data_IF_111474709152
#
_entry.id   IF_111474709152
#
_cell.length_a   1.000
_cell.length_b   1.000
_cell.length_c   1.000
_cell.angle_alpha   90.00
_cell.angle_beta   90.00
_cell.angle_gamma   90.00
#
_symmetry.space_group_name_H-M   'P 1'
#
loop_
_entity.id
_entity.type
_entity.pdbx_description
1 polymer ?
#
# COMPACT_ATOMS: atom_id res chain seq x y z
N UNK A 1 -45.82 19.42 12.02
CA UNK A 1 -45.17 19.14 11.82
C UNK A 1 -44.70 19.20 10.55
N UNK A 2 -43.75 19.20 9.99
CA UNK A 2 -43.11 19.98 8.79
C UNK A 2 -42.69 18.62 8.03
N UNK A 3 -42.64 18.59 6.89
CA UNK A 3 -42.97 17.87 5.52
C UNK A 3 -41.69 17.71 5.13
N UNK A 4 -40.80 16.32 4.98
CA UNK A 4 -39.83 16.08 4.18
C UNK A 4 -39.89 16.37 3.05
N UNK A 5 -38.76 17.26 3.05
CA UNK A 5 -38.23 17.36 1.16
C UNK A 5 -37.14 16.09 0.77
N UNK A 6 -37.21 15.44 -0.06
CA UNK A 6 -36.06 14.51 -0.26
C UNK A 6 -35.13 15.69 -1.45
N UNK A 7 -33.81 15.18 -0.50
CA UNK A 7 -32.70 16.44 -1.35
C UNK A 7 -32.75 15.93 -2.90
N UNK A 8 -32.55 17.06 -3.35
CA UNK A 8 -32.44 17.44 -4.78
C UNK A 8 -31.01 16.80 -5.13
N UNK A 9 -30.83 16.05 -6.04
CA UNK A 9 -29.69 15.22 -6.55
C UNK A 9 -28.39 16.42 -7.05
N UNK A 10 -27.70 16.76 -7.00
CA UNK A 10 -26.89 17.82 -7.11
C UNK A 10 -25.60 16.91 -7.68
N UNK A 11 -25.65 16.76 -9.50
CA UNK A 11 -24.64 15.99 -9.96
C UNK A 11 -23.84 16.89 -10.25
N UNK A 12 -22.41 17.20 -9.53
CA UNK A 12 -21.00 18.15 -9.56
C UNK A 12 -20.57 17.56 -11.22
N UNK A 13 -20.79 18.25 -12.40
CA UNK A 13 -19.26 18.00 -13.44
C UNK A 13 -19.81 16.60 -13.79
N UNK A 14 -20.67 16.30 -14.67
CA UNK A 14 -20.73 15.76 -16.36
C UNK A 14 -20.24 14.56 -16.63
N UNK A 15 -19.57 13.83 -15.83
CA UNK A 15 -18.60 12.64 -16.04
C UNK A 15 -19.17 11.64 -14.89
N UNK A 16 -20.08 10.90 -15.72
CA UNK A 16 -20.02 9.73 -14.77
C UNK A 16 -19.13 9.02 -14.94
N UNK A 17 -18.64 8.46 -13.37
CA UNK A 17 -17.56 8.44 -12.94
C UNK A 17 -17.90 6.14 -13.11
N UNK A 18 -17.62 5.56 -14.05
CA UNK A 18 -17.34 4.24 -14.31
C UNK A 18 -17.38 3.54 -13.43
N UNK A 19 -18.39 3.61 -12.43
CA UNK A 19 -18.88 2.73 -11.04
C UNK A 19 -18.70 0.95 -11.85
N UNK A 20 -17.61 0.69 -10.91
CA UNK A 20 -18.19 -1.21 -10.88
C UNK A 20 -19.83 -1.20 -10.26
N UNK A 21 -20.49 -2.13 -10.84
CA UNK A 21 -22.23 -2.77 -10.59
C UNK A 21 -21.83 -2.60 -9.00
N UNK A 22 -22.66 -1.75 -8.47
CA UNK A 22 -22.42 -2.29 -6.98
C UNK A 22 -22.54 -1.15 -5.88
N UNK A 23 -21.70 -0.37 -6.45
CA UNK A 23 -20.92 0.89 -5.65
C UNK A 23 -21.92 2.35 -5.50
N UNK A 24 -22.65 2.41 -4.62
CA UNK A 24 -23.14 3.40 -4.21
C UNK A 24 -22.16 4.85 -3.45
N UNK A 25 -21.85 5.61 -3.54
CA UNK A 25 -21.61 6.97 -2.80
C UNK A 25 -23.23 7.78 -2.24
N UNK A 26 -23.78 8.06 -1.07
CA UNK A 26 -24.30 8.90 -0.31
C UNK A 26 -23.15 10.34 0.30
N UNK A 27 -23.62 11.35 -0.48
CA UNK A 27 -23.23 12.50 0.19
C UNK A 27 -23.99 12.93 1.16
N UNK A 28 -23.57 13.37 2.16
CA UNK A 28 -24.26 13.98 3.41
C UNK A 28 -23.36 15.59 3.83
N UNK A 29 -24.19 16.60 3.61
CA UNK A 29 -24.12 17.85 4.28
C UNK A 29 -23.94 17.62 5.93
N UNK A 30 -22.99 18.02 6.81
CA UNK A 30 -23.11 17.65 7.89
C UNK A 30 -23.66 18.88 8.47
N UNK A 31 -24.02 18.92 9.65
CA UNK A 31 -24.51 20.82 10.38
C UNK A 31 -23.17 21.52 10.49
N UNK A 32 -22.13 21.51 10.30
CA UNK A 32 -20.76 22.40 10.84
C UNK A 32 -20.40 22.75 8.94
N UNK A 33 -21.37 22.17 7.71
CA UNK A 33 -21.24 22.38 6.89
C UNK A 33 -20.30 22.03 5.88
N UNK A 34 -20.10 20.71 6.34
CA UNK A 34 -18.64 19.79 5.79
C UNK A 34 -19.46 19.02 5.04
N UNK A 35 -19.19 17.85 4.37
CA UNK A 35 -19.58 16.80 2.92
C UNK A 35 -18.82 15.45 4.25
N UNK A 36 -19.97 14.87 4.20
CA UNK A 36 -19.23 13.33 4.63
C UNK A 36 -19.75 12.48 3.69
N UNK A 37 -18.89 11.60 3.23
CA UNK A 37 -19.19 10.66 1.57
C UNK A 37 -18.95 9.01 2.60
N UNK A 38 -20.43 8.53 2.52
CA UNK A 38 -20.76 7.21 2.67
C UNK A 38 -20.55 6.43 1.61
N UNK A 39 -19.40 5.27 1.80
CA UNK A 39 -19.84 4.28 0.38
C UNK A 39 -19.88 3.14 1.04
N UNK A 40 -21.61 2.39 0.00
CA UNK A 40 -21.61 1.31 0.42
C UNK A 40 -21.80 0.89 -1.09
N UNK A 41 -22.19 -1.14 -0.89
CA UNK A 41 -21.82 -1.74 -2.26
C UNK A 41 -20.55 -1.35 -2.40
N UNK A 42 -19.58 -1.23 -1.83
CA UNK A 42 -18.15 -1.84 -1.83
C UNK A 42 -18.28 -3.58 -1.32
N UNK A 43 -18.16 -3.99 -2.84
CA UNK A 43 -18.28 -5.76 -2.61
C UNK A 43 -17.36 -6.53 -1.09
N UNK A 44 -16.18 -5.62 -1.15
CA UNK A 44 -15.63 -6.08 0.24
C UNK A 44 -14.85 -4.21 0.60
N UNK A 45 -14.81 -4.45 1.61
CA UNK A 45 -14.01 -2.82 2.67
C UNK A 45 -12.45 -3.46 2.37
N UNK A 46 -11.91 -3.97 2.10
CA UNK A 46 -10.54 -4.84 1.53
C UNK A 46 -10.14 -4.11 -0.17
N UNK A 47 -11.65 -4.22 -0.98
CA UNK A 47 -11.06 -3.88 -2.47
C UNK A 47 -10.45 -2.15 -2.43
N UNK A 48 -11.55 -1.58 -1.72
CA UNK A 48 -10.97 0.02 -1.49
C UNK A 48 -9.31 0.27 -0.78
N UNK A 49 -9.26 -0.19 0.28
CA UNK A 49 -8.32 -0.26 0.94
C UNK A 49 -6.90 -1.45 -0.19
N UNK A 50 -6.84 -2.21 -1.20
CA UNK A 50 -5.99 -2.41 -1.90
C UNK A 50 -5.53 -1.70 -3.02
N UNK A 51 -6.57 -0.90 -3.36
CA UNK A 51 -6.94 -0.08 -4.41
C UNK A 51 -6.33 1.06 -4.22
N UNK A 52 -6.29 1.74 -2.74
CA UNK A 52 -5.30 2.88 -2.08
C UNK A 52 -4.07 2.42 -2.22
N UNK A 53 -4.05 1.18 -1.63
CA UNK A 53 -2.54 0.80 -1.09
C UNK A 53 -1.65 0.95 -3.12
N UNK A 54 -2.46 0.70 -3.88
CA UNK A 54 -1.70 0.11 -5.09
C UNK A 54 -1.38 1.52 -5.90
N UNK A 55 -2.24 2.56 -5.69
CA UNK A 55 -2.19 4.12 -6.01
C UNK A 55 -0.79 4.72 -4.93
N UNK A 56 -0.73 4.17 -4.07
CA UNK A 56 -0.07 5.27 -2.97
C UNK A 56 1.62 4.21 -3.51
N UNK A 57 2.01 2.88 -3.69
CA UNK A 57 2.47 2.50 -4.11
C UNK A 57 3.20 2.87 -5.59
N UNK A 58 2.23 3.07 -6.45
CA UNK A 58 2.45 3.63 -7.86
C UNK A 58 3.31 5.35 -7.71
N UNK A 59 2.66 5.91 -6.93
CA UNK A 59 2.75 7.26 -6.90
C UNK A 59 4.35 7.16 -6.24
N UNK A 60 4.48 6.70 -4.90
CA UNK A 60 5.86 6.93 -4.00
C UNK A 60 7.52 5.81 -4.41
N UNK A 61 7.03 4.71 -5.10
CA UNK A 61 7.20 4.17 -5.47
C UNK A 61 8.38 4.71 -6.29
N UNK A 62 8.52 5.21 -7.70
CA UNK A 62 10.04 6.44 -8.29
C UNK A 62 10.49 6.63 -7.55
N UNK A 63 10.29 7.43 -6.38
CA UNK A 63 11.17 8.22 -5.34
C UNK A 63 11.61 7.34 -4.93
N UNK A 64 10.98 6.18 -4.31
CA UNK A 64 12.48 5.64 -3.14
C UNK A 64 13.07 5.13 -4.01
N UNK A 65 12.57 4.34 -5.13
CA UNK A 65 13.87 3.64 -6.26
C UNK A 65 15.06 4.50 -6.55
N UNK A 66 14.53 6.11 -6.69
CA UNK A 66 15.23 6.76 -7.07
C UNK A 66 16.62 6.87 -5.85
N UNK A 67 16.13 6.99 -4.52
CA UNK A 67 16.81 6.89 -3.16
C UNK A 67 17.70 5.49 -3.03
N UNK A 68 17.46 4.57 -3.34
CA UNK A 68 18.00 3.07 -3.04
C UNK A 68 19.25 3.68 -4.39
N UNK A 69 18.92 4.18 -5.44
CA UNK A 69 20.06 3.83 -6.54
C UNK A 69 21.25 5.12 -6.10
N UNK A 70 20.68 6.09 -5.40
CA UNK A 70 21.64 6.95 -5.25
C UNK A 70 22.32 6.31 -3.80
N UNK A 71 22.01 5.00 -3.44
CA UNK A 71 23.24 4.25 -2.43
C UNK A 71 22.53 5.26 -0.85
N UNK A 72 21.15 5.48 -1.33
CA UNK A 72 20.52 5.98 0.52
C UNK A 72 19.75 4.60 0.74
N UNK A 73 19.69 4.52 2.17
CA UNK A 73 18.68 3.59 2.74
C UNK A 73 17.46 4.02 2.30
N UNK A 74 16.26 3.52 2.66
CA UNK A 74 15.39 3.31 2.51
C UNK A 74 14.22 2.88 4.09
N UNK A 75 13.77 3.85 4.77
CA UNK A 75 13.66 3.13 6.27
C UNK A 75 11.75 2.91 5.80
N UNK A 76 11.70 1.82 6.74
CA UNK A 76 10.54 1.16 6.47
C UNK A 76 10.66 1.06 8.09
N UNK A 77 9.94 1.53 9.17
CA UNK A 77 9.65 1.14 10.63
C UNK A 77 10.95 -0.10 10.81
N UNK A 78 10.55 -0.79 11.04
CA UNK A 78 12.13 -2.11 12.00
C UNK A 78 12.53 -2.55 10.70
N UNK A 79 12.29 -2.35 9.32
CA UNK A 79 12.69 -2.68 8.17
C UNK A 79 13.56 -1.76 7.41
N UNK A 80 14.45 -1.53 6.93
CA UNK A 80 14.88 -0.81 5.93
C UNK A 80 15.65 -1.62 4.60
N UNK A 81 15.84 -0.95 3.29
CA UNK A 81 16.41 -1.08 2.25
C UNK A 81 17.79 -0.65 1.79
N UNK A 82 18.96 -0.85 1.31
CA UNK A 82 19.85 0.14 0.87
C UNK A 82 20.48 -0.79 -0.18
N UNK A 83 21.67 0.01 -0.78
CA UNK A 83 22.43 -1.06 -1.89
C UNK A 83 22.92 -2.18 -1.84
N UNK A 84 23.32 -2.96 -0.51
CA UNK A 84 23.71 -4.39 0.37
C UNK A 84 22.33 -5.01 0.54
N UNK A 85 21.28 -4.76 0.96
CA UNK A 85 19.89 -5.81 0.84
C UNK A 85 18.81 -5.25 1.57
N UNK A 86 18.02 -6.07 2.58
CA UNK A 86 17.17 -5.97 3.66
C UNK A 86 17.62 -5.84 4.61
N UNK A 87 17.37 -5.44 5.86
CA UNK A 87 18.13 -4.94 7.11
C UNK A 87 16.88 -4.47 8.46
N UNK A 88 16.74 -5.92 9.80
CA UNK A 88 16.53 -5.59 10.59
C UNK A 88 17.73 -5.83 11.90
N UNK A 89 17.60 -4.51 12.41
CA UNK A 89 18.16 -4.98 14.24
C UNK A 89 19.30 -5.54 14.10
N UNK A 90 20.48 -5.33 13.04
CA UNK A 90 22.08 -5.80 12.95
C UNK A 90 22.22 -6.87 11.91
N UNK A 91 21.14 -7.95 11.47
CA UNK A 91 20.87 -8.92 10.43
C UNK A 91 20.58 -8.20 9.18
N UNK A 92 20.86 -8.42 8.07
CA UNK A 92 20.94 -8.71 6.58
C UNK A 92 20.48 -9.85 5.90
N UNK A 93 19.60 -9.72 4.78
CA UNK A 93 19.52 -10.70 3.43
C UNK A 93 19.99 -9.70 2.32
N UNK A 94 21.05 -10.33 1.86
CA UNK A 94 21.81 -9.47 0.61
C UNK A 94 20.86 -9.96 -0.58
N UNK A 95 20.94 -8.89 -1.04
CA UNK A 95 19.49 -9.09 -2.60
C UNK A 95 20.08 -10.46 -3.30
N UNK A 96 21.45 -10.76 -3.97
CA UNK A 96 21.75 -12.40 -4.25
C UNK A 96 21.64 -13.24 -3.32
N UNK A 97 20.82 -13.24 -2.06
CA UNK A 97 20.94 -14.23 -1.04
C UNK A 97 19.27 -13.69 -0.60
N UNK A 98 18.52 -13.39 -1.38
CA UNK A 98 16.91 -12.98 -1.07
C UNK A 98 16.43 -13.56 -2.11
N UNK A 99 15.03 -14.63 -1.38
CA UNK A 99 14.14 -15.02 -2.62
C UNK A 99 12.86 -14.06 -2.88
N UNK A 100 12.16 -14.14 -1.31
CA UNK A 100 11.38 -13.66 -1.44
C UNK A 100 10.91 -12.76 -0.24
N UNK A 101 9.95 -11.77 -0.36
CA UNK A 101 9.10 -10.93 0.69
C UNK A 101 7.81 -11.51 0.71
N UNK A 102 7.49 -11.75 1.53
CA UNK A 102 6.02 -12.24 1.62
C UNK A 102 5.23 -12.00 2.98
N UNK A 103 3.52 -12.12 2.68
CA UNK A 103 2.77 -12.40 3.82
C UNK A 103 2.70 -13.47 4.58
N UNK A 104 2.76 -13.71 6.07
CA UNK A 104 3.13 -14.74 6.77
C UNK A 104 1.74 -15.25 7.91
N UNK A 105 1.89 -15.97 8.17
CA UNK A 105 0.40 -16.26 9.38
C UNK A 105 0.63 -15.37 10.36
N UNK A 106 -0.18 -14.48 10.86
CA UNK A 106 -0.17 -13.90 12.16
C UNK A 106 0.27 -12.32 11.66
N UNK A 107 -0.14 -11.85 10.55
CA UNK A 107 -0.07 -10.75 9.84
C UNK A 107 1.27 -9.99 10.18
N UNK A 108 1.98 -10.87 9.74
CA UNK A 108 4.09 -10.92 9.40
C UNK A 108 4.10 -10.56 8.01
N UNK A 109 5.12 -9.56 7.99
CA UNK A 109 6.36 -9.43 6.81
C UNK A 109 7.26 -10.41 6.76
N UNK A 110 7.40 -11.62 6.14
CA UNK A 110 8.53 -12.54 6.27
C UNK A 110 9.38 -12.33 4.99
N UNK A 111 11.31 -12.08 4.88
CA UNK A 111 11.52 -12.09 4.04
C UNK A 111 12.16 -13.50 4.14
N UNK A 112 12.22 -14.19 3.25
CA UNK A 112 12.94 -15.79 2.56
C UNK A 112 13.89 -15.53 1.76
N UNK A 113 14.67 -16.20 2.72
CA UNK A 113 16.30 -16.40 1.36
C UNK A 113 16.09 -17.41 0.17
N UNK A 114 17.41 -17.63 -0.05
CA UNK A 114 17.12 -18.71 -1.44
C UNK A 114 16.94 -19.66 -1.35
N UNK A 115 17.13 -20.30 0.10
CA UNK A 115 17.14 -21.95 0.90
C UNK A 115 15.45 -21.67 1.25
N UNK A 116 14.81 -20.89 0.53
CA UNK A 116 13.45 -20.60 1.52
C UNK A 116 12.99 -20.61 2.66
N UNK A 117 14.03 -20.03 3.54
CA UNK A 117 13.84 -20.16 5.07
C UNK A 117 13.67 -18.90 5.20
N UNK A 118 13.03 -18.42 6.00
CA UNK A 118 12.74 -17.20 6.91
C UNK A 118 14.05 -16.54 8.04
N UNK A 119 14.73 -15.67 7.11
CA UNK A 119 15.53 -14.27 7.74
C UNK A 119 15.44 -13.38 8.52
N UNK A 120 14.13 -13.14 7.94
CA UNK A 120 13.93 -11.46 8.72
C UNK A 120 12.53 -11.76 8.37
N UNK A 121 11.67 -11.33 9.98
CA UNK A 121 10.00 -10.73 9.89
C UNK A 121 9.88 -9.69 10.36
N UNK A 122 8.88 -8.90 10.04
CA UNK A 122 8.01 -8.17 11.17
C UNK A 122 6.47 -7.99 11.39
N UNK A 123 5.46 -7.85 12.09
CA UNK A 123 4.38 -7.22 11.83
C UNK A 123 4.19 -6.25 10.90
N UNK A 124 2.98 -7.22 10.23
CA UNK A 124 2.84 -5.88 9.17
C UNK A 124 2.18 -4.49 9.71
N UNK A 125 1.80 -4.46 10.93
CA UNK A 125 1.41 -3.43 11.57
C UNK A 125 2.59 -2.21 12.27
N UNK A 126 3.64 -2.90 11.81
CA UNK A 126 4.59 -2.20 12.46
C UNK A 126 5.72 -1.75 11.28
N UNK A 127 5.59 -1.91 9.67
CA UNK A 127 5.63 -1.41 8.48
C UNK A 127 5.07 -0.51 7.80
N UNK A 128 5.58 0.65 7.71
CA UNK A 128 4.47 1.81 7.20
C UNK A 128 4.64 1.47 5.44
N UNK A 129 3.15 1.00 4.82
CA UNK A 129 2.94 0.40 3.69
C UNK A 129 3.74 -0.67 2.82
N UNK A 130 3.36 -1.55 3.51
CA UNK A 130 4.02 -3.11 3.14
C UNK A 130 4.14 -3.24 1.51
N UNK A 131 3.27 -2.88 1.06
CA UNK A 131 2.64 -2.77 -0.52
C UNK A 131 3.79 -2.31 -1.35
N UNK A 132 4.24 -1.18 -0.57
CA UNK A 132 5.17 -0.35 -1.13
C UNK A 132 7.08 -0.74 -0.75
N UNK A 133 7.41 -1.32 0.22
CA UNK A 133 7.86 -2.11 0.72
C UNK A 133 8.07 -3.83 -0.05
N UNK A 134 7.42 -4.33 -0.63
CA UNK A 134 7.25 -5.54 -1.12
C UNK A 134 8.18 -5.13 -2.62
N UNK A 135 7.15 -3.77 -3.24
CA UNK A 135 7.37 -3.54 -4.68
C UNK A 135 8.47 -2.85 -4.61
N UNK A 136 9.10 -1.88 -3.81
CA UNK A 136 10.49 -1.51 -3.78
C UNK A 136 11.46 -2.75 -3.76
N UNK A 137 11.60 -3.67 -3.33
CA UNK A 137 12.26 -4.81 -2.73
C UNK A 137 12.65 -6.09 -4.01
N UNK A 138 11.34 -6.38 -4.51
CA UNK A 138 11.35 -6.66 -5.96
C UNK A 138 12.09 -5.93 -7.07
N UNK A 139 11.69 -4.30 -7.00
CA UNK A 139 12.43 -3.74 -8.20
C UNK A 139 14.15 -3.68 -7.50
N UNK A 140 14.43 -3.74 -6.49
CA UNK A 140 16.08 -3.80 -6.10
C UNK A 140 16.91 -4.80 -6.61
N UNK A 141 16.12 -6.09 -5.83
CA UNK A 141 16.43 -7.21 -6.48
C UNK A 141 16.40 -7.37 -7.88
N UNK A 142 15.74 -7.24 -8.69
CA UNK A 142 15.56 -6.78 -10.29
C UNK A 142 16.65 -6.22 -10.90
N UNK A 143 17.18 -5.11 -10.48
CA UNK A 143 18.02 -4.31 -10.73
C UNK A 143 19.26 -4.58 -10.35
N UNK A 144 19.73 -5.50 -9.20
CA UNK A 144 20.78 -6.44 -8.67
C UNK A 144 21.13 -7.34 -9.64
N UNK A 145 19.66 -7.93 -10.23
CA UNK A 145 20.54 -9.69 -11.40
C UNK A 145 20.54 -9.21 -12.03
N UNK A 146 20.12 -7.36 -12.85
CA UNK A 146 20.26 -6.79 -14.44
C UNK A 146 21.71 -6.88 -14.22
N UNK A 147 22.75 -6.70 -13.42
CA UNK A 147 23.73 -5.66 -13.40
C UNK A 147 25.20 -6.63 -13.33
#
# INVERSE_FOLDING_TARGET
VRAYEPPTKLTADGQEPTRSPGTKAVFERTSNGDFEVMLSGLEEGGDLMAVAAERITAELLPGALAQLRAGRTVAFGPLSLDAAGIHRGGRSVGWGELDAVVDSPGSRIAVLDTTGKESLHTRASELPSPALFRALARQAQADHSAG
#
